data_IF_763156670567
#
_entry.id   IF_763156670567
#
_cell.length_a   1.000
_cell.length_b   1.000
_cell.length_c   1.000
_cell.angle_alpha   90.00
_cell.angle_beta   90.00
_cell.angle_gamma   90.00
#
_symmetry.space_group_name_H-M   'P 1'
#
loop_
_entity.id
_entity.type
_entity.pdbx_description
1 polymer ?
#
# COMPACT_ATOMS: atom_id res chain seq x y z
N UNK A 1 13.59 17.75 -8.71
CA UNK A 1 12.13 18.42 -9.93
C UNK A 1 12.08 19.79 -8.42
N UNK A 2 11.33 20.95 -8.86
CA UNK A 2 11.51 21.60 -7.66
C UNK A 2 10.10 21.94 -6.84
N UNK A 3 9.02 21.22 -7.01
CA UNK A 3 7.55 21.25 -6.49
C UNK A 3 7.41 20.54 -5.19
N UNK A 4 8.74 20.06 -4.23
CA UNK A 4 8.39 19.29 -3.32
C UNK A 4 8.40 19.45 -2.17
N UNK A 5 8.83 21.35 -1.86
CA UNK A 5 9.17 21.76 -0.66
C UNK A 5 7.63 22.19 0.26
N UNK A 6 6.69 23.05 -0.75
CA UNK A 6 6.22 24.17 -0.23
C UNK A 6 5.09 22.66 0.35
N UNK A 7 4.29 21.90 0.25
CA UNK A 7 3.57 21.25 1.08
C UNK A 7 3.61 19.83 1.31
N UNK A 8 4.83 19.28 1.79
CA UNK A 8 4.45 18.29 2.50
C UNK A 8 3.48 18.05 3.64
N UNK A 9 2.79 18.92 4.30
CA UNK A 9 1.39 18.90 4.99
C UNK A 9 0.22 18.27 4.17
N UNK A 10 0.22 19.07 2.69
CA UNK A 10 -0.72 18.52 1.82
C UNK A 10 -0.45 17.03 1.80
N UNK A 11 0.40 16.75 1.00
CA UNK A 11 1.32 15.48 1.02
C UNK A 11 0.75 14.49 2.16
N UNK A 12 0.93 14.59 3.41
CA UNK A 12 0.71 13.99 4.41
C UNK A 12 -0.75 14.02 4.80
N UNK A 13 -2.05 15.15 4.63
CA UNK A 13 -3.14 14.90 4.66
C UNK A 13 -4.06 14.15 3.75
N UNK A 14 -3.06 13.80 1.76
CA UNK A 14 -3.59 13.02 1.41
C UNK A 14 -3.31 11.41 1.53
N UNK A 15 -2.25 11.74 1.63
CA UNK A 15 -1.96 10.35 2.30
C UNK A 15 -2.58 9.22 3.52
N UNK A 16 -2.79 10.53 4.57
CA UNK A 16 -3.59 9.74 5.64
C UNK A 16 -4.88 9.49 5.16
N UNK A 17 -5.79 10.16 4.15
CA UNK A 17 -6.53 10.22 4.01
C UNK A 17 -7.21 8.82 3.01
N UNK A 18 -5.65 8.68 1.85
CA UNK A 18 -5.45 7.39 1.11
C UNK A 18 -5.78 6.05 2.37
N UNK A 19 -5.24 6.58 3.56
CA UNK A 19 -4.49 5.42 4.77
C UNK A 19 -6.28 5.45 5.05
N UNK A 20 -6.67 5.51 5.70
CA UNK A 20 -8.67 5.51 5.88
C UNK A 20 -9.08 5.35 4.92
N UNK A 21 -9.61 5.48 3.79
CA UNK A 21 -9.93 4.51 2.37
C UNK A 21 -9.74 3.46 2.88
N UNK A 22 -7.81 2.99 2.38
CA UNK A 22 -7.79 2.05 2.09
C UNK A 22 -7.73 0.82 3.52
N UNK A 23 -8.27 1.44 4.78
CA UNK A 23 -8.49 0.39 6.29
C UNK A 23 -9.89 0.35 6.17
N UNK A 24 -10.68 1.34 6.19
CA UNK A 24 -12.23 1.17 5.77
C UNK A 24 -12.38 -0.06 4.71
N UNK A 25 -11.88 0.52 3.93
CA UNK A 25 -12.12 -1.17 2.71
C UNK A 25 -11.87 -2.14 3.24
N UNK A 26 -10.68 -2.19 3.98
CA UNK A 26 -10.27 -3.29 4.68
C UNK A 26 -11.46 -3.94 5.80
N UNK A 27 -11.91 -3.53 6.31
CA UNK A 27 -13.25 -3.38 7.54
C UNK A 27 -13.93 -3.73 6.78
N UNK A 28 -14.63 -2.77 5.95
CA UNK A 28 -16.44 -2.70 5.84
C UNK A 28 -16.73 -4.00 4.46
N UNK A 29 -16.12 -3.87 3.65
CA UNK A 29 -15.53 -4.62 2.77
C UNK A 29 -14.92 -6.34 2.32
N UNK A 30 -13.85 -6.28 3.11
CA UNK A 30 -13.14 -7.24 3.44
C UNK A 30 -13.51 -8.04 4.84
N UNK A 31 -14.19 -7.26 5.43
CA UNK A 31 -14.45 -7.89 6.70
C UNK A 31 -13.40 -9.18 7.45
N UNK A 32 -12.29 -7.60 7.12
CA UNK A 32 -11.22 -7.74 8.10
C UNK A 32 -10.60 -7.33 8.89
N UNK A 33 -9.85 -7.92 9.88
CA UNK A 33 -8.71 -7.27 11.49
C UNK A 33 -8.14 -6.27 10.67
N UNK A 34 -8.20 -4.57 10.63
CA UNK A 34 -7.27 -3.99 10.32
C UNK A 34 -6.14 -4.22 10.96
N UNK A 35 -5.81 -4.80 12.53
CA UNK A 35 -4.92 -5.19 13.47
C UNK A 35 -3.47 -5.69 12.25
N UNK A 36 -3.82 -6.37 11.49
CA UNK A 36 -3.01 -7.25 10.24
C UNK A 36 -2.06 -6.15 9.26
N UNK A 37 -3.35 -4.64 8.96
CA UNK A 37 -1.99 -3.42 8.45
C UNK A 37 -1.35 -2.97 9.25
N UNK A 38 0.06 -3.25 9.43
CA UNK A 38 1.30 -2.59 9.68
C UNK A 38 0.68 -1.25 9.85
N UNK A 39 1.42 -1.14 11.02
CA UNK A 39 1.01 0.89 11.44
C UNK A 39 2.21 1.42 10.38
N UNK A 40 1.35 2.50 9.38
CA UNK A 40 2.47 3.28 8.78
C UNK A 40 2.85 4.89 9.03
N UNK A 41 4.09 4.93 9.34
CA UNK A 41 4.26 5.80 9.28
C UNK A 41 4.30 7.24 8.33
N UNK A 42 3.27 7.52 8.05
CA UNK A 42 2.95 8.58 6.84
C UNK A 42 3.87 10.04 6.89
N UNK A 43 4.55 10.46 8.04
CA UNK A 43 5.57 11.55 8.30
C UNK A 43 6.94 10.65 7.69
N UNK A 44 6.62 9.71 7.85
CA UNK A 44 8.16 9.12 7.26
C UNK A 44 8.50 9.26 5.56
N UNK A 45 7.18 8.75 4.99
CA UNK A 45 7.10 8.93 3.64
C UNK A 45 6.74 10.22 3.48
N UNK A 46 6.09 11.33 3.72
CA UNK A 46 5.74 12.70 3.01
C UNK A 46 7.06 13.86 3.61
N UNK A 47 7.90 13.82 4.89
CA UNK A 47 9.11 14.02 5.73
C UNK A 47 10.06 13.96 4.85
N UNK A 48 10.46 12.55 5.29
CA UNK A 48 11.71 12.60 5.60
C UNK A 48 11.63 11.59 3.90
N UNK A 49 10.89 11.60 3.02
CA UNK A 49 10.91 10.87 1.87
C UNK A 49 11.63 9.43 1.74
N UNK A 50 11.13 8.57 3.04
CA UNK A 50 11.47 7.26 3.31
C UNK A 50 11.05 6.16 2.14
N UNK A 51 11.84 5.94 1.77
CA UNK A 51 11.61 4.56 0.44
C UNK A 51 11.11 3.73 1.23
N UNK A 52 11.58 3.32 1.86
CA UNK A 52 11.44 1.59 2.62
C UNK A 52 9.60 2.15 3.24
N UNK A 53 9.30 2.92 4.02
CA UNK A 53 8.05 3.75 4.28
C UNK A 53 7.37 3.57 2.97
N UNK A 54 7.40 4.25 2.01
CA UNK A 54 6.80 4.53 0.60
C UNK A 54 6.37 3.04 -0.07
N UNK A 55 7.56 2.04 0.25
CA UNK A 55 7.49 0.59 -0.16
C UNK A 55 6.43 -0.24 0.69
N UNK A 56 5.92 -0.19 1.62
CA UNK A 56 5.52 -0.47 2.71
C UNK A 56 4.06 -0.41 2.48
N UNK A 57 3.74 1.12 1.95
CA UNK A 57 2.53 1.96 1.79
C UNK A 57 2.37 0.57 -0.20
N UNK A 58 2.80 1.04 -1.07
CA UNK A 58 2.93 0.20 -2.37
C UNK A 58 2.10 -1.20 -1.99
N UNK A 59 3.19 -1.95 -1.20
CA UNK A 59 2.68 -3.43 -0.85
C UNK A 59 1.33 -3.71 0.06
N UNK A 60 0.55 -2.71 0.50
CA UNK A 60 -1.00 -2.54 1.71
C UNK A 60 -1.83 -2.67 0.33
N UNK A 61 -1.05 -1.58 -0.66
CA UNK A 61 -2.30 -1.16 -1.94
C UNK A 61 -2.06 -2.77 -2.39
N UNK A 62 -1.17 -3.42 -2.47
CA UNK A 62 -0.96 -4.69 -3.61
C UNK A 62 -1.88 -5.93 -2.72
N UNK A 63 -1.81 -5.74 -1.32
CA UNK A 63 -2.17 -6.79 -0.65
C UNK A 63 -3.93 -6.71 -0.46
N UNK A 64 -4.16 -5.25 -0.59
CA UNK A 64 -5.48 -4.90 -0.58
C UNK A 64 -6.17 -5.31 -2.30
N UNK A 65 -5.30 -5.05 -2.99
CA UNK A 65 -5.96 -5.84 -4.66
C UNK A 65 -5.90 -6.82 -5.13
N UNK A 66 -5.14 -8.07 -4.46
CA UNK A 66 -5.48 -9.20 -4.42
C UNK A 66 -6.58 -9.97 -3.34
N UNK A 67 -6.74 -9.05 -2.44
CA UNK A 67 -7.91 -9.55 -1.11
C UNK A 67 -9.48 -9.14 -2.11
N UNK A 68 -9.31 -7.92 -3.21
CA UNK A 68 -10.74 -7.92 -3.74
C UNK A 68 -11.51 -8.92 -4.31
N UNK A 69 -12.58 -8.42 -4.89
CA UNK A 69 -13.29 -9.94 -5.31
C UNK A 69 -13.25 -9.89 -7.05
N UNK A 70 -12.12 -9.01 -7.31
CA UNK A 70 -11.97 -9.29 -8.73
C UNK A 70 -9.69 -9.15 -8.51
N UNK A 71 -9.50 -10.32 -7.86
CA UNK A 71 -8.06 -10.62 -7.62
C UNK A 71 -7.90 -11.74 -8.45
N UNK A 72 -8.99 -12.28 -9.74
CA UNK A 72 -8.38 -13.24 -10.32
C UNK A 72 -7.27 -12.64 -11.31
N UNK A 73 -8.04 -11.35 -12.06
CA UNK A 73 -6.98 -10.41 -13.12
C UNK A 73 -5.89 -10.12 -12.50
N UNK A 74 -5.74 -9.66 -11.03
CA UNK A 74 -4.59 -9.38 -10.48
C UNK A 74 -3.96 -10.25 -10.39
N UNK A 75 -4.18 -11.00 -9.90
CA UNK A 75 -2.87 -12.40 -8.79
C UNK A 75 -2.47 -12.82 -10.66
N UNK A 76 -3.18 -13.33 -11.66
CA UNK A 76 -2.68 -13.56 -13.23
C UNK A 76 -1.67 -12.45 -13.85
N UNK A 77 -2.09 -10.79 -13.62
CA UNK A 77 -0.83 -9.81 -13.69
C UNK A 77 0.36 -10.07 -13.02
N UNK A 78 0.32 -10.29 -11.66
CA UNK A 78 0.78 -10.69 -10.71
C UNK A 78 2.51 -11.74 -11.20
N UNK A 79 1.16 -13.07 -11.81
CA UNK A 79 1.96 -14.43 -12.17
C UNK A 79 2.77 -14.14 -13.49
N UNK A 80 2.05 -12.90 -14.25
CA UNK A 80 3.37 -12.75 -15.84
C UNK A 80 4.49 -11.73 -15.34
N UNK A 81 5.08 -11.78 -13.82
CA UNK A 81 5.91 -10.22 -13.63
C UNK A 81 6.82 -11.47 -13.75
N UNK A 82 7.84 -11.19 -13.94
CA UNK A 82 9.68 -11.63 -14.09
C UNK A 82 9.48 -13.10 -12.78
N UNK A 83 10.07 -13.69 -12.30
CA UNK A 83 10.50 -14.82 -11.82
C UNK A 83 10.73 -14.01 -10.48
N UNK A 84 11.80 -13.29 -10.10
CA UNK A 84 12.26 -12.62 -8.82
C UNK A 84 11.65 -11.55 -8.44
N UNK A 85 11.02 -10.64 -9.38
CA UNK A 85 9.76 -10.04 -8.86
C UNK A 85 8.27 -10.51 -8.31
N UNK A 86 8.39 -11.43 -8.99
CA UNK A 86 6.82 -12.36 -8.47
C UNK A 86 7.33 -13.30 -6.94
N UNK A 87 8.15 -13.69 -6.90
CA UNK A 87 8.75 -13.94 -5.56
C UNK A 87 8.82 -12.82 -4.15
N UNK A 88 9.64 -11.84 -4.73
CA UNK A 88 9.33 -10.78 -3.42
C UNK A 88 7.48 -10.62 -3.21
N UNK A 89 7.03 -10.75 -4.53
CA UNK A 89 5.48 -9.81 -4.08
C UNK A 89 4.55 -11.00 -3.56
N UNK A 90 4.48 -12.10 -3.96
CA UNK A 90 4.28 -13.34 -2.88
C UNK A 90 4.51 -13.58 -1.61
N UNK A 91 6.14 -13.25 -1.76
CA UNK A 91 6.36 -13.35 -0.21
C UNK A 91 5.48 -12.13 0.55
N UNK A 92 5.37 -10.63 0.37
CA UNK A 92 5.00 -9.63 0.81
C UNK A 92 3.32 -9.42 1.07
N UNK A 93 2.94 -10.77 0.34
CA UNK A 93 1.21 -10.85 0.48
C UNK A 93 0.98 -11.70 1.41
N UNK A 94 1.91 -12.87 1.81
CA UNK A 94 1.53 -14.18 2.74
C UNK A 94 1.94 -13.62 4.09
N UNK A 95 2.50 -12.22 4.14
CA UNK A 95 2.64 -11.72 5.41
C UNK A 95 1.85 -11.12 5.89
#
# INVERSE_FOLDING_TARGET
MPWLSVNWVLHFSAFKRLYCLLTQYFADVLQKLTSSLKMLNLQAITKDHNLSATLIMCCMMTVIAVQCKKNKEIIERIQKLNKSIQHYLIKAIEQ
#
